data_IF_643967117631
#
_entry.id   IF_643967117631
#
_cell.length_a   1.000
_cell.length_b   1.000
_cell.length_c   1.000
_cell.angle_alpha   90.00
_cell.angle_beta   90.00
_cell.angle_gamma   90.00
#
_symmetry.space_group_name_H-M   'P 1'
#
loop_
_entity.id
_entity.type
_entity.pdbx_description
1 polymer ?
#
# COMPACT_ATOMS: atom_id res chain seq x y z
N UNK A 1 -25.96 -17.40 -11.13
CA UNK A 1 -24.67 -16.23 -11.45
C UNK A 1 -23.65 -17.29 -11.18
N UNK A 2 -23.20 -17.50 -12.61
CA UNK A 2 -21.89 -18.29 -12.85
C UNK A 2 -20.97 -16.99 -13.55
N UNK A 3 -19.93 -16.75 -13.04
CA UNK A 3 -19.12 -16.28 -13.08
C UNK A 3 -18.06 -16.44 -14.60
N UNK A 4 -18.09 -15.88 -15.55
CA UNK A 4 -17.21 -15.94 -16.82
C UNK A 4 -16.08 -15.30 -17.31
N UNK A 5 -15.16 -15.54 -16.78
CA UNK A 5 -13.75 -14.61 -17.42
C UNK A 5 -13.19 -15.47 -18.90
N UNK A 6 -13.28 -14.79 -19.87
CA UNK A 6 -12.05 -14.93 -21.23
C UNK A 6 -10.90 -13.63 -21.34
N UNK A 7 -9.68 -14.61 -21.42
CA UNK A 7 -8.16 -14.06 -22.09
C UNK A 7 -7.88 -14.57 -23.17
N UNK A 8 -7.68 -13.95 -24.13
CA UNK A 8 -6.72 -14.07 -25.20
C UNK A 8 -6.86 -13.45 -26.47
N UNK A 9 -6.41 -14.24 -27.46
CA UNK A 9 -6.82 -13.48 -29.06
C UNK A 9 -8.24 -14.34 -29.14
N UNK A 10 -9.17 -13.23 -29.73
CA UNK A 10 -10.35 -13.76 -30.60
C UNK A 10 -9.76 -14.95 -31.30
N UNK A 11 -10.61 -16.13 -32.01
CA UNK A 11 -10.52 -16.94 -33.04
C UNK A 11 -11.26 -16.48 -34.38
N UNK A 12 -12.60 -15.70 -33.92
CA UNK A 12 -13.27 -14.78 -34.77
C UNK A 12 -14.19 -13.78 -34.39
N UNK A 13 -14.28 -12.84 -35.28
CA UNK A 13 -15.56 -11.67 -34.80
C UNK A 13 -16.61 -11.48 -35.71
N UNK A 14 -17.67 -11.57 -35.30
CA UNK A 14 -18.91 -11.62 -36.38
C UNK A 14 -19.50 -10.29 -35.82
N UNK A 15 -20.07 -10.07 -37.09
CA UNK A 15 -20.87 -8.77 -37.08
C UNK A 15 -22.73 -9.65 -37.05
N UNK A 16 -23.06 -8.72 -36.07
CA UNK A 16 -24.38 -9.36 -36.24
C UNK A 16 -25.38 -8.36 -36.12
N UNK A 17 -25.58 -8.07 -38.17
CA UNK A 17 -26.22 -7.09 -38.81
C UNK A 17 -28.03 -7.03 -38.22
N UNK A 18 -28.63 -7.82 -37.61
CA UNK A 18 -30.09 -8.09 -37.29
C UNK A 18 -30.14 -8.21 -35.78
N UNK A 19 -29.33 -8.42 -35.02
CA UNK A 19 -29.60 -8.06 -33.44
C UNK A 19 -29.79 -6.65 -32.97
N UNK A 20 -30.68 -6.19 -32.12
CA UNK A 20 -31.22 -5.10 -32.00
C UNK A 20 -30.63 -4.38 -30.43
N UNK A 21 -29.44 -5.64 -29.87
CA UNK A 21 -29.15 -5.17 -28.65
C UNK A 21 -27.18 -5.57 -28.66
N UNK A 22 -26.97 -6.45 -29.11
CA UNK A 22 -25.50 -6.77 -29.64
C UNK A 22 -25.49 -6.61 -31.06
N UNK A 23 -24.14 -5.86 -31.62
CA UNK A 23 -23.59 -5.26 -32.75
C UNK A 23 -22.41 -6.85 -32.72
N UNK A 24 -21.46 -6.91 -31.71
CA UNK A 24 -20.67 -8.11 -32.45
C UNK A 24 -20.82 -9.67 -31.34
N UNK A 25 -20.80 -10.74 -32.27
CA UNK A 25 -20.16 -11.94 -31.71
C UNK A 25 -18.83 -11.84 -31.61
N UNK A 26 -17.81 -12.33 -30.28
CA UNK A 26 -16.73 -12.11 -30.32
C UNK A 26 -16.31 -13.84 -29.69
N UNK A 27 -15.88 -14.65 -30.61
CA UNK A 27 -15.30 -16.61 -30.55
C UNK A 27 -14.29 -16.09 -29.81
N UNK A 28 -14.46 -17.12 -28.98
CA UNK A 28 -12.67 -17.67 -28.18
C UNK A 28 -13.09 -19.01 -28.24
N UNK A 29 -12.66 -19.63 -29.41
CA UNK A 29 -12.72 -21.33 -29.52
C UNK A 29 -11.82 -21.85 -29.93
N UNK A 30 -10.39 -21.59 -29.89
CA UNK A 30 -9.15 -22.06 -30.00
C UNK A 30 -8.55 -21.76 -28.59
N UNK A 31 -9.20 -23.10 -27.74
CA UNK A 31 -8.61 -23.61 -26.33
C UNK A 31 -7.42 -23.46 -26.05
N UNK A 32 -6.40 -23.57 -27.38
CA UNK A 32 -5.40 -23.70 -26.95
C UNK A 32 -4.83 -21.77 -26.62
N UNK A 33 -5.17 -21.57 -27.00
CA UNK A 33 -4.77 -19.66 -27.46
C UNK A 33 -5.46 -18.72 -26.43
N UNK A 34 -6.13 -19.82 -25.72
CA UNK A 34 -7.30 -18.68 -24.84
C UNK A 34 -7.23 -19.75 -23.23
N UNK A 35 -7.64 -18.45 -22.48
CA UNK A 35 -7.85 -19.31 -21.32
C UNK A 35 -9.22 -18.55 -20.57
N UNK A 36 -9.52 -20.03 -20.15
CA UNK A 36 -11.26 -19.42 -19.91
C UNK A 36 -11.73 -20.28 -18.54
N UNK A 37 -12.25 -19.24 -17.64
CA UNK A 37 -12.34 -19.04 -16.03
C UNK A 37 -14.01 -19.10 -15.52
N UNK A 38 -14.69 -20.26 -14.87
CA UNK A 38 -15.49 -20.22 -14.53
C UNK A 38 -15.74 -20.11 -12.84
N UNK A 39 -16.03 -19.35 -12.75
CA UNK A 39 -16.04 -19.50 -10.75
C UNK A 39 -14.84 -19.27 -10.70
N UNK A 40 -13.91 -18.72 -11.31
CA UNK A 40 -12.18 -18.53 -10.81
C UNK A 40 -11.94 -20.16 -11.15
N UNK A 41 -12.39 -21.26 -12.02
CA UNK A 41 -11.39 -22.51 -12.20
C UNK A 41 -11.12 -22.37 -13.49
N UNK A 42 -9.84 -22.55 -14.19
CA UNK A 42 -9.63 -22.32 -15.48
C UNK A 42 -10.24 -24.17 -15.78
N UNK A 43 -11.28 -23.67 -17.69
CA UNK A 43 -11.91 -24.58 -18.14
C UNK A 43 -11.79 -24.51 -19.50
N UNK A 44 -11.01 -25.78 -19.75
CA UNK A 44 -11.08 -25.56 -21.65
C UNK A 44 -12.49 -26.01 -21.91
N UNK A 45 -13.42 -25.12 -22.59
CA UNK A 45 -14.36 -24.65 -23.23
C UNK A 45 -14.37 -23.44 -24.11
N UNK A 46 -15.58 -23.55 -25.14
CA UNK A 46 -15.77 -22.59 -26.57
C UNK A 46 -16.62 -21.88 -25.38
N UNK A 47 -16.04 -20.39 -25.56
CA UNK A 47 -16.60 -19.33 -25.38
C UNK A 47 -17.09 -18.25 -26.66
N UNK A 48 -18.39 -17.58 -26.41
CA UNK A 48 -18.76 -16.56 -27.76
C UNK A 48 -19.09 -15.15 -26.73
N UNK A 49 -18.28 -13.92 -26.91
CA UNK A 49 -18.88 -12.79 -25.84
C UNK A 49 -19.65 -12.27 -27.06
N UNK A 50 -20.82 -11.16 -26.52
CA UNK A 50 -21.52 -10.62 -27.42
C UNK A 50 -21.69 -9.35 -26.76
N UNK A 51 -21.24 -8.30 -27.70
CA UNK A 51 -20.32 -7.05 -27.37
C UNK A 51 -21.94 -5.58 -28.02
N UNK A 52 -21.63 -4.53 -26.91
CA UNK A 52 -22.45 -3.94 -27.48
C UNK A 52 -21.83 -2.65 -28.64
N UNK A 53 -22.39 -2.13 -28.84
CA UNK A 53 -22.17 -0.88 -30.01
C UNK A 53 -20.63 0.05 -29.14
N UNK A 54 -21.58 0.68 -28.09
CA UNK A 54 -20.21 1.05 -26.73
C UNK A 54 -19.34 0.73 -26.31
N UNK A 55 -19.10 -0.98 -26.38
CA UNK A 55 -18.40 -1.52 -25.83
C UNK A 55 -17.16 -1.76 -26.96
N UNK A 56 -17.54 -2.31 -27.95
CA UNK A 56 -16.99 -2.48 -29.26
C UNK A 56 -15.97 -1.49 -29.56
N UNK A 57 -16.51 0.14 -29.39
CA UNK A 57 -15.50 1.63 -29.88
C UNK A 57 -14.44 1.64 -28.20
N UNK A 58 -15.26 1.73 -26.94
CA UNK A 58 -14.24 1.40 -25.78
C UNK A 58 -12.86 0.17 -26.18
N UNK A 59 -13.35 -1.11 -26.78
CA UNK A 59 -12.49 -2.04 -27.34
C UNK A 59 -11.19 -1.63 -28.36
N UNK A 60 -11.88 -0.78 -28.97
CA UNK A 60 -10.74 -0.72 -30.29
C UNK A 60 -10.33 0.74 -29.73
N UNK A 61 -10.72 1.73 -28.94
CA UNK A 61 -10.06 2.47 -28.36
C UNK A 61 -9.12 2.45 -27.93
N UNK A 62 -9.04 1.13 -26.65
CA UNK A 62 -8.00 0.75 -25.66
C UNK A 62 -6.89 0.45 -26.68
N UNK A 63 -7.17 -0.63 -27.80
CA UNK A 63 -6.47 -1.29 -28.67
C UNK A 63 -5.60 -0.07 -29.32
N UNK A 64 -5.86 1.02 -29.86
CA UNK A 64 -5.56 2.12 -30.59
C UNK A 64 -4.56 2.59 -29.57
N UNK A 65 -4.83 3.15 -28.15
CA UNK A 65 -4.14 3.86 -27.10
C UNK A 65 -3.34 2.91 -26.84
N UNK A 66 -2.74 1.89 -26.72
CA UNK A 66 -1.69 1.24 -26.72
C UNK A 66 -0.80 0.80 -27.95
N UNK A 67 -1.55 1.65 -28.80
CA UNK A 67 -0.20 1.41 -30.31
C UNK A 67 -0.82 0.22 -30.83
N UNK A 68 -1.29 -0.71 -30.68
CA UNK A 68 -1.66 -1.83 -31.74
C UNK A 68 -2.86 -1.73 -32.45
N UNK A 69 -2.94 -2.73 -33.61
CA UNK A 69 -4.40 -2.87 -34.24
C UNK A 69 -5.51 -3.94 -33.86
N UNK A 70 -6.54 -4.06 -34.06
CA UNK A 70 -7.21 -5.10 -33.70
C UNK A 70 -6.63 -6.15 -34.52
N UNK A 71 -6.09 -6.54 -35.43
CA UNK A 71 -5.50 -7.71 -36.31
C UNK A 71 -4.16 -7.70 -35.63
N UNK A 72 -3.31 -6.81 -35.00
CA UNK A 72 -2.36 -7.63 -34.07
C UNK A 72 -2.77 -7.80 -32.37
N UNK A 73 -3.62 -7.36 -31.93
CA UNK A 73 -4.21 -7.14 -30.61
C UNK A 73 -3.85 -8.29 -29.80
N UNK A 74 -2.62 -8.16 -28.59
CA UNK A 74 -2.27 -9.08 -27.74
C UNK A 74 -3.47 -9.88 -26.88
N UNK A 75 -3.97 -9.80 -25.94
CA UNK A 75 -4.50 -10.01 -24.89
C UNK A 75 -5.87 -9.33 -24.69
N UNK A 76 -7.10 -9.64 -24.96
CA UNK A 76 -8.59 -9.49 -24.97
C UNK A 76 -8.91 -10.06 -23.49
N UNK A 77 -9.44 -9.49 -22.76
CA UNK A 77 -9.71 -9.84 -21.24
C UNK A 77 -11.41 -9.41 -21.15
N UNK A 78 -12.71 -10.18 -20.82
CA UNK A 78 -13.28 -10.30 -20.86
C UNK A 78 -14.22 -10.49 -19.60
N UNK A 79 -15.10 -10.08 -18.96
CA UNK A 79 -15.42 -10.60 -18.03
C UNK A 79 -17.31 -10.56 -17.82
N UNK A 80 -18.31 -11.54 -17.11
CA UNK A 80 -19.46 -11.34 -17.14
C UNK A 80 -20.02 -12.71 -16.48
N UNK A 81 -20.80 -12.44 -16.25
CA UNK A 81 -22.15 -13.26 -15.55
C UNK A 81 -23.30 -14.00 -16.83
N UNK A 82 -23.79 -14.78 -16.09
CA UNK A 82 -24.49 -16.22 -16.97
C UNK A 82 -25.40 -16.88 -16.50
N UNK A 83 -26.76 -17.12 -16.40
CA UNK A 83 -27.38 -17.88 -15.74
C UNK A 83 -27.90 -19.34 -16.17
N UNK A 84 -26.89 -19.56 -16.75
CA UNK A 84 -27.35 -21.20 -16.70
C UNK A 84 -26.36 -21.83 -17.50
N UNK A 85 -25.48 -22.94 -17.09
CA UNK A 85 -24.48 -23.71 -17.81
C UNK A 85 -25.01 -23.92 -18.93
N UNK A 86 -24.28 -23.49 -20.40
CA UNK A 86 -25.08 -24.42 -21.58
C UNK A 86 -24.27 -25.52 -22.00
N UNK A 87 -24.94 -26.72 -22.88
CA UNK A 87 -24.33 -27.92 -23.01
C UNK A 87 -22.81 -27.90 -24.01
N UNK A 88 -22.73 -27.03 -25.21
CA UNK A 88 -21.46 -27.00 -25.92
C UNK A 88 -20.98 -25.48 -26.02
N UNK A 89 -21.46 -24.66 -26.07
CA UNK A 89 -20.53 -23.20 -26.03
C UNK A 89 -21.07 -22.23 -24.84
N UNK A 90 -20.28 -21.52 -24.39
CA UNK A 90 -20.44 -20.51 -23.39
C UNK A 90 -20.74 -19.51 -24.08
N UNK A 91 -21.95 -18.92 -24.16
CA UNK A 91 -22.02 -17.34 -24.07
C UNK A 91 -22.83 -16.25 -23.56
N UNK A 92 -22.23 -15.26 -23.11
CA UNK A 92 -22.27 -14.05 -22.64
C UNK A 92 -21.87 -12.57 -22.86
N UNK A 93 -22.94 -12.09 -22.54
CA UNK A 93 -22.19 -10.66 -22.68
C UNK A 93 -21.67 -10.38 -21.17
N UNK A 94 -20.40 -9.85 -21.74
CA UNK A 94 -18.82 -8.90 -20.75
C UNK A 94 -19.97 -7.85 -20.42
N UNK A 95 -19.49 -7.43 -18.88
CA UNK A 95 -19.66 -6.73 -17.87
C UNK A 95 -18.81 -5.62 -17.99
N UNK A 96 -17.53 -6.21 -17.85
CA UNK A 96 -16.04 -5.30 -18.10
C UNK A 96 -14.95 -5.96 -19.63
N UNK A 97 -14.81 -5.22 -20.25
CA UNK A 97 -14.01 -5.68 -20.79
C UNK A 97 -12.61 -4.79 -20.79
N UNK A 98 -11.32 -5.07 -21.12
CA UNK A 98 -9.96 -5.17 -20.89
C UNK A 98 -9.12 -5.72 -21.98
N UNK A 99 -7.78 -4.71 -22.29
CA UNK A 99 -7.09 -5.19 -23.15
C UNK A 99 -5.58 -4.70 -22.77
N UNK A 100 -5.03 -6.17 -22.95
CA UNK A 100 -3.72 -6.01 -22.05
C UNK A 100 -2.58 -5.42 -23.04
N UNK A 101 -1.84 -5.26 -24.03
CA UNK A 101 -1.15 -4.90 -24.86
C UNK A 101 -0.03 -5.41 -25.07
N UNK A 102 0.69 -5.42 -26.09
CA UNK A 102 2.20 -6.45 -25.73
C UNK A 102 3.06 -5.32 -25.23
N UNK A 103 3.12 -4.09 -25.03
CA UNK A 103 4.00 -3.62 -24.19
C UNK A 103 3.78 -3.52 -22.86
N UNK A 104 2.61 -4.01 -22.56
CA UNK A 104 2.44 -4.47 -21.01
C UNK A 104 3.02 -5.46 -20.62
N UNK A 105 2.55 -6.59 -21.52
CA UNK A 105 2.98 -7.71 -21.09
C UNK A 105 4.26 -7.78 -21.20
N UNK A 106 5.23 -6.92 -22.09
CA UNK A 106 6.53 -7.44 -22.19
C UNK A 106 7.33 -6.79 -21.28
N UNK A 107 6.20 -6.00 -20.48
CA UNK A 107 6.43 -5.26 -19.03
C UNK A 107 6.47 -5.87 -18.10
N UNK A 108 5.75 -6.62 -17.80
CA UNK A 108 5.25 -7.67 -17.03
C UNK A 108 6.45 -8.60 -16.16
N UNK A 109 6.34 -9.78 -17.93
CA UNK A 109 7.59 -10.33 -18.17
C UNK A 109 8.30 -9.80 -17.49
N UNK A 110 9.19 -9.22 -17.80
CA UNK A 110 10.62 -8.16 -17.08
C UNK A 110 10.45 -8.34 -15.93
N UNK A 111 8.83 -7.85 -15.03
CA UNK A 111 9.20 -7.85 -13.80
C UNK A 111 8.63 -8.97 -12.88
N UNK A 112 8.33 -10.04 -13.89
CA UNK A 112 8.47 -11.73 -13.19
C UNK A 112 9.64 -11.95 -13.58
N UNK A 113 10.21 -12.53 -14.32
CA UNK A 113 11.51 -12.93 -14.41
C UNK A 113 12.56 -12.23 -13.22
N UNK A 114 12.19 -11.07 -12.56
CA UNK A 114 12.92 -10.32 -11.70
C UNK A 114 12.13 -10.92 -10.14
N UNK A 115 10.93 -11.41 -10.14
CA UNK A 115 10.44 -11.94 -8.75
C UNK A 115 10.99 -13.31 -8.87
N UNK A 116 11.07 -13.97 -9.67
CA UNK A 116 11.29 -15.71 -9.51
C UNK A 116 13.03 -15.75 -9.23
N UNK A 117 13.84 -14.84 -9.44
CA UNK A 117 15.18 -14.42 -8.27
C UNK A 117 15.64 -13.86 -7.04
N UNK A 118 15.17 -14.62 -6.20
CA UNK A 118 16.16 -13.70 -5.05
C UNK A 118 16.52 -14.90 -4.02
N UNK A 119 17.29 -15.29 -3.38
CA UNK A 119 18.58 -14.33 -3.47
C UNK A 119 20.00 -14.97 -3.08
N UNK A 120 20.94 -14.43 -4.38
CA UNK A 120 22.50 -14.29 -3.51
C UNK A 120 22.39 -12.79 -3.59
N UNK A 121 22.81 -12.41 -2.66
CA UNK A 121 23.01 -10.73 -2.64
C UNK A 121 24.30 -10.21 -3.38
N UNK A 122 23.57 -9.45 -4.93
CA UNK A 122 24.76 -8.86 -5.09
C UNK A 122 23.71 -7.43 -5.66
N UNK A 123 23.72 -6.36 -5.45
CA UNK A 123 22.80 -5.03 -5.72
C UNK A 123 23.31 -5.28 -6.87
N UNK A 124 22.10 -5.40 -7.79
CA UNK A 124 21.80 -4.83 -8.99
C UNK A 124 20.93 -3.73 -9.00
N UNK A 125 21.54 -2.70 -9.77
CA UNK A 125 20.70 -1.20 -9.85
C UNK A 125 20.76 -1.59 -11.30
N UNK A 126 19.19 -1.59 -11.51
CA UNK A 126 18.46 -1.56 -13.17
C UNK A 126 18.34 0.01 -13.09
N UNK A 127 19.03 0.98 -13.03
CA UNK A 127 18.94 2.47 -14.06
C UNK A 127 18.10 2.36 -14.42
N UNK A 128 16.47 3.10 -14.27
CA UNK A 128 15.78 4.01 -14.93
C UNK A 128 16.77 4.79 -16.31
N UNK A 129 16.92 5.04 -17.22
CA UNK A 129 17.80 5.50 -18.01
C UNK A 129 16.92 7.25 -18.44
N UNK A 130 17.44 7.90 -17.73
CA UNK A 130 16.59 9.10 -18.04
C UNK A 130 17.09 9.75 -18.65
N UNK A 131 16.76 10.02 -20.19
CA UNK A 131 17.50 10.39 -21.20
C UNK A 131 18.07 12.26 -20.72
N UNK A 132 19.37 12.06 -21.56
CA UNK A 132 20.32 13.31 -21.05
C UNK A 132 19.71 14.88 -21.02
N UNK A 133 18.67 14.93 -22.39
CA UNK A 133 17.56 16.30 -22.35
C UNK A 133 16.84 16.14 -21.21
N UNK A 134 16.79 15.39 -20.39
CA UNK A 134 15.34 15.54 -19.31
C UNK A 134 16.10 15.66 -17.90
N UNK A 135 17.47 15.51 -17.75
CA UNK A 135 18.72 15.59 -16.89
C UNK A 135 18.89 16.74 -17.06
N UNK A 136 19.31 17.52 -18.29
CA UNK A 136 19.99 18.83 -18.38
C UNK A 136 18.62 20.05 -17.99
N UNK A 137 17.50 19.93 -18.27
CA UNK A 137 16.34 20.74 -18.13
C UNK A 137 15.94 20.45 -16.59
N UNK A 138 15.91 19.24 -16.25
CA UNK A 138 15.63 18.83 -14.55
C UNK A 138 16.85 20.16 -13.85
N UNK A 139 17.79 19.73 -13.86
CA UNK A 139 19.01 20.69 -13.38
C UNK A 139 18.91 22.13 -13.58
N UNK A 140 18.83 22.84 -14.73
CA UNK A 140 18.46 23.79 -14.64
C UNK A 140 17.04 24.19 -14.57
N UNK A 141 16.39 23.78 -14.43
CA UNK A 141 14.74 24.14 -13.44
C UNK A 141 14.36 23.62 -12.09
N UNK A 142 15.75 22.82 -11.31
CA UNK A 142 15.57 22.57 -10.03
C UNK A 142 14.37 21.46 -9.72
N UNK A 143 14.25 20.83 -11.14
CA UNK A 143 13.00 19.89 -10.90
C UNK A 143 11.79 20.24 -10.47
N UNK A 144 11.53 21.53 -10.49
CA UNK A 144 10.14 22.41 -10.66
C UNK A 144 9.51 22.49 -12.10
N UNK A 145 8.47 21.83 -12.26
CA UNK A 145 7.12 21.76 -13.12
C UNK A 145 6.94 23.42 -13.52
N UNK A 146 7.17 23.55 -14.43
CA UNK A 146 6.87 25.01 -15.54
C UNK A 146 5.26 25.41 -15.40
N UNK A 147 4.23 24.42 -15.26
CA UNK A 147 3.19 24.70 -15.12
C UNK A 147 2.56 25.05 -13.72
N UNK A 148 2.55 23.80 -12.77
CA UNK A 148 2.17 24.15 -11.26
C UNK A 148 3.14 24.33 -10.05
N UNK A 149 4.32 24.60 -10.63
CA UNK A 149 5.58 24.96 -9.51
C UNK A 149 6.03 23.57 -8.51
N UNK A 150 4.85 22.33 -8.77
CA UNK A 150 5.46 21.24 -8.14
C UNK A 150 7.51 20.59 -8.33
N UNK A 151 7.51 20.34 -7.50
CA UNK A 151 8.83 19.64 -7.60
C UNK A 151 9.01 18.23 -7.73
N UNK A 152 9.75 17.60 -8.44
CA UNK A 152 9.21 16.35 -9.01
C UNK A 152 10.56 15.80 -9.77
N UNK A 153 11.19 14.61 -9.14
CA UNK A 153 12.06 13.59 -9.82
C UNK A 153 12.45 14.00 -11.05
N UNK A 154 13.65 13.54 -11.54
CA UNK A 154 13.56 13.56 -12.90
C UNK A 154 13.56 12.54 -13.96
N UNK A 155 13.01 11.58 -13.16
CA UNK A 155 12.45 10.18 -13.83
C UNK A 155 10.82 9.62 -13.75
N UNK A 156 10.03 10.98 -13.50
CA UNK A 156 8.43 10.78 -13.57
C UNK A 156 8.12 12.49 -14.42
N UNK A 157 9.24 13.66 -14.49
CA UNK A 157 8.55 14.41 -15.41
C UNK A 157 8.76 14.29 -16.77
N UNK A 158 8.17 14.96 -17.79
CA UNK A 158 7.97 14.63 -19.33
C UNK A 158 8.55 16.36 -19.67
N UNK A 159 8.60 16.74 -21.10
CA UNK A 159 9.65 18.05 -21.59
C UNK A 159 8.55 18.05 -22.44
N UNK A 160 8.00 19.45 -22.29
CA UNK A 160 7.21 20.21 -23.07
C UNK A 160 7.33 21.37 -23.45
N UNK A 161 6.83 21.83 -24.51
CA UNK A 161 6.84 23.53 -25.26
C UNK A 161 5.79 24.05 -24.77
N UNK A 162 6.53 25.23 -23.61
CA UNK A 162 5.68 26.09 -23.04
C UNK A 162 6.28 27.63 -23.62
N UNK A 163 5.34 28.45 -24.29
CA UNK A 163 5.70 29.82 -24.82
C UNK A 163 6.99 29.47 -25.33
N UNK A 164 6.86 28.60 -26.14
CA UNK A 164 8.35 28.79 -27.13
C UNK A 164 9.46 28.22 -26.69
N UNK A 165 9.83 27.65 -24.96
CA UNK A 165 11.25 26.89 -24.97
C UNK A 165 10.55 25.85 -24.67
N UNK A 166 11.66 25.05 -24.02
CA UNK A 166 11.23 23.48 -23.34
C UNK A 166 11.38 23.30 -22.14
N UNK A 167 10.37 23.20 -21.48
CA UNK A 167 10.41 23.27 -20.14
C UNK A 167 10.30 21.51 -19.59
N UNK A 168 10.11 21.52 -18.21
CA UNK A 168 9.72 19.99 -17.49
C UNK A 168 8.28 20.53 -17.09
N UNK A 169 7.44 19.33 -16.93
CA UNK A 169 6.04 19.25 -16.54
C UNK A 169 5.84 17.60 -15.58
N UNK A 170 5.34 18.12 -14.44
CA UNK A 170 4.98 17.00 -13.58
C UNK A 170 3.78 16.05 -14.68
N UNK A 171 3.60 14.87 -13.86
CA UNK A 171 2.72 14.00 -14.50
C UNK A 171 1.07 14.46 -14.24
N UNK A 172 0.75 15.45 -13.51
CA UNK A 172 -0.64 16.04 -13.28
C UNK A 172 -0.36 17.17 -14.02
N UNK A 173 0.42 17.95 -14.45
CA UNK A 173 0.16 18.91 -15.68
C UNK A 173 0.06 18.40 -17.11
N UNK A 174 0.74 17.49 -17.25
CA UNK A 174 0.73 16.59 -18.12
C UNK A 174 -0.53 16.06 -18.76
N UNK A 175 -1.39 15.27 -18.07
CA UNK A 175 -2.65 14.65 -17.68
C UNK A 175 -3.96 15.79 -17.34
N UNK A 176 -3.30 16.86 -17.71
CA UNK A 176 -4.49 18.02 -16.93
C UNK A 176 -5.31 17.79 -16.00
N UNK A 177 -4.64 17.21 -14.86
CA UNK A 177 -5.10 16.73 -13.57
C UNK A 177 -4.46 17.81 -12.57
N UNK A 178 -5.92 17.78 -11.47
CA UNK A 178 -5.33 18.40 -10.02
C UNK A 178 -5.17 16.72 -9.00
N UNK A 179 -4.06 17.23 -8.38
CA UNK A 179 -4.21 16.48 -7.09
C UNK A 179 -4.65 17.07 -5.93
N UNK A 180 -5.52 16.76 -4.69
CA UNK A 180 -5.42 16.76 -3.39
C UNK A 180 -5.54 15.60 -2.62
N UNK A 181 -5.31 15.35 -1.38
CA UNK A 181 -5.21 14.48 -0.19
C UNK A 181 -6.60 14.96 0.29
N UNK A 182 -7.54 13.77 0.40
CA UNK A 182 -8.89 14.61 0.80
C UNK A 182 -9.03 13.68 1.68
N UNK A 183 -8.54 11.90 1.98
CA UNK A 183 -8.88 11.69 3.30
C UNK A 183 -7.15 10.82 3.86
N UNK A 184 -7.25 10.34 4.89
CA UNK A 184 -6.49 9.21 5.80
C UNK A 184 -7.21 7.95 6.29
N UNK A 185 -6.86 7.11 5.82
CA UNK A 185 -6.65 5.78 6.37
C UNK A 185 -6.68 5.90 8.13
N UNK A 186 -7.78 5.40 8.17
CA UNK A 186 -8.09 5.35 9.76
C UNK A 186 -7.19 5.09 10.39
N UNK A 187 -6.30 3.40 10.04
CA UNK A 187 -5.48 2.99 11.13
C UNK A 187 -3.99 4.25 11.29
N UNK A 188 -3.37 4.76 9.86
CA UNK A 188 -3.00 5.50 9.87
C UNK A 188 -3.20 6.87 11.03
N UNK A 189 -4.31 7.62 10.73
CA UNK A 189 -4.78 8.41 11.32
C UNK A 189 -4.65 8.25 13.04
N UNK A 190 -5.32 7.24 13.19
CA UNK A 190 -4.91 7.09 14.71
C UNK A 190 -3.57 6.52 15.05
N UNK A 191 -2.77 6.42 14.36
CA UNK A 191 -1.14 6.26 14.62
C UNK A 191 -0.48 7.40 14.96
N UNK A 192 -0.94 8.43 14.14
CA UNK A 192 -0.21 9.91 14.32
C UNK A 192 -1.06 10.52 15.21
N UNK A 193 -2.49 10.41 15.63
CA UNK A 193 -2.95 10.86 16.51
C UNK A 193 -2.11 10.43 17.94
N UNK A 194 -2.17 9.37 17.91
CA UNK A 194 -1.89 8.24 19.23
C UNK A 194 -0.53 8.45 19.54
N UNK A 195 0.74 9.21 18.81
CA UNK A 195 1.66 9.55 18.84
C UNK A 195 2.20 10.92 19.26
N UNK A 196 0.92 12.00 19.58
CA UNK A 196 0.56 13.60 19.43
C UNK A 196 1.70 13.95 18.56
N UNK A 197 1.63 13.39 17.91
CA UNK A 197 2.04 14.05 16.46
C UNK A 197 1.30 15.60 16.17
N UNK A 198 0.05 14.74 16.21
CA UNK A 198 -1.27 15.75 15.39
C UNK A 198 -2.33 15.87 15.91
N UNK A 199 -3.62 16.38 16.42
CA UNK A 199 -4.74 16.57 17.14
C UNK A 199 -6.04 15.99 16.76
N UNK A 200 -6.19 16.53 15.14
CA UNK A 200 -7.31 16.50 13.87
C UNK A 200 -6.84 15.80 12.99
N UNK A 201 -7.76 15.09 12.25
CA UNK A 201 -8.00 14.54 10.93
C UNK A 201 -7.48 15.65 10.14
N UNK A 202 -8.03 16.38 10.17
CA UNK A 202 -7.87 18.01 9.53
C UNK A 202 -6.24 18.94 9.37
N UNK A 203 -5.77 18.43 10.50
CA UNK A 203 -4.48 19.40 10.83
C UNK A 203 -3.28 18.19 10.12
N UNK A 204 -3.81 16.85 10.05
CA UNK A 204 -3.23 15.96 9.36
C UNK A 204 -2.80 16.12 8.04
N UNK A 205 -4.71 16.07 7.10
CA UNK A 205 -4.71 16.86 6.12
C UNK A 205 -3.86 17.84 5.63
N UNK A 206 -4.16 19.04 6.42
CA UNK A 206 -3.52 20.29 6.04
C UNK A 206 -1.67 19.89 6.11
N UNK A 207 -1.72 19.62 7.41
CA UNK A 207 0.25 19.26 6.65
C UNK A 207 0.56 18.52 5.86
N UNK A 208 -0.12 17.42 5.58
CA UNK A 208 0.64 16.78 4.18
C UNK A 208 0.01 17.16 3.49
N UNK A 209 -0.57 17.88 3.05
CA UNK A 209 -0.90 18.60 1.45
C UNK A 209 -0.03 19.96 1.87
N UNK A 210 0.58 20.46 2.49
CA UNK A 210 1.14 21.42 2.76
C UNK A 210 2.89 21.01 2.15
N UNK A 211 2.98 19.62 2.94
CA UNK A 211 4.31 18.43 2.28
C UNK A 211 4.44 18.35 1.15
N UNK A 212 3.55 18.04 0.40
CA UNK A 212 3.15 17.87 -0.92
C UNK A 212 3.58 18.84 -1.60
N UNK A 213 2.94 19.92 -1.67
CA UNK A 213 3.44 21.10 -2.08
C UNK A 213 4.92 21.64 -2.16
N UNK A 214 5.64 21.31 -1.19
CA UNK A 214 6.96 21.76 -0.56
C UNK A 214 7.95 20.57 -1.25
N UNK A 215 7.63 19.60 -1.15
CA UNK A 215 8.96 18.35 -1.18
C UNK A 215 8.53 17.42 -2.67
N UNK A 216 9.42 16.79 -3.06
CA UNK A 216 9.74 16.08 -4.32
C UNK A 216 8.94 14.67 -4.28
N UNK A 217 7.63 15.44 -5.57
CA UNK A 217 6.95 14.36 -6.04
C UNK A 217 8.08 12.56 -6.58
N UNK A 218 8.23 12.16 -6.13
CA UNK A 218 9.50 10.69 -6.63
C UNK A 218 8.56 9.45 -6.89
N UNK A 219 7.84 9.11 -6.87
CA UNK A 219 6.85 8.26 -7.84
C UNK A 219 5.73 8.65 -8.14
N UNK A 220 5.02 8.04 -9.13
CA UNK A 220 3.53 8.59 -9.61
C UNK A 220 3.32 7.19 -10.99
N UNK A 221 3.11 6.49 -9.68
CA UNK A 221 1.86 4.88 -9.95
C UNK A 221 0.53 4.94 -10.36
N UNK A 222 0.02 4.21 -11.26
CA UNK A 222 -1.74 4.29 -11.13
C UNK A 222 -2.48 3.72 -10.17
N UNK A 223 -1.73 3.32 -8.57
CA UNK A 223 -2.19 3.12 -7.61
C UNK A 223 -1.63 3.85 -6.88
N UNK A 224 -0.90 4.42 -6.86
CA UNK A 224 -0.29 5.39 -5.83
C UNK A 224 0.79 6.31 -6.41
N UNK A 225 1.18 7.62 -5.72
CA UNK A 225 2.09 8.09 -5.96
C UNK A 225 2.77 8.24 -4.48
N UNK A 226 4.20 8.96 -4.66
CA UNK A 226 4.75 9.40 -3.11
C UNK A 226 6.04 10.62 -3.23
N UNK A 227 5.71 10.77 -2.01
CA UNK A 227 6.46 12.16 -2.23
C UNK A 227 7.78 12.03 -1.22
N UNK A 228 8.89 12.78 -1.41
CA UNK A 228 9.79 12.66 -0.42
C UNK A 228 10.67 13.51 -0.38
N UNK A 229 11.06 14.13 1.21
CA UNK A 229 12.16 14.88 1.54
C UNK A 229 13.63 14.51 2.00
N UNK A 230 14.62 15.33 1.61
CA UNK A 230 15.41 15.44 1.59
C UNK A 230 16.24 15.48 2.95
N UNK A 231 15.00 16.74 3.79
CA UNK A 231 15.00 17.60 4.72
C UNK A 231 15.21 16.67 5.94
N UNK A 232 16.22 16.23 6.69
CA UNK A 232 16.74 15.66 7.65
C UNK A 232 15.82 16.07 9.01
N UNK A 233 15.32 17.17 9.12
CA UNK A 233 14.75 18.21 10.16
C UNK A 233 13.36 18.08 9.95
N UNK A 234 12.53 17.64 9.11
CA UNK A 234 11.25 17.44 9.29
C UNK A 234 10.87 16.18 9.69
N UNK A 235 9.49 16.86 10.20
CA UNK A 235 8.89 15.46 10.93
C UNK A 235 8.77 14.30 9.91
N UNK A 236 8.65 14.25 8.68
CA UNK A 236 7.88 13.53 7.88
C UNK A 236 9.04 13.57 6.74
N UNK A 237 9.52 12.09 6.24
CA UNK A 237 10.59 12.08 5.31
C UNK A 237 9.73 11.07 3.84
N UNK A 238 8.87 10.31 3.86
CA UNK A 238 8.02 9.83 3.26
C UNK A 238 6.69 9.80 2.94
N UNK A 239 5.47 10.49 1.99
CA UNK A 239 4.68 10.12 2.01
C UNK A 239 3.89 9.23 0.78
N UNK A 240 3.30 8.34 0.79
CA UNK A 240 2.31 7.48 0.70
C UNK A 240 0.76 7.84 0.08
N UNK A 241 0.38 8.40 -1.09
CA UNK A 241 -1.00 8.27 -1.26
C UNK A 241 -1.64 7.91 -2.28
N UNK A 242 -2.81 7.26 -2.19
CA UNK A 242 -3.63 6.31 -2.98
C UNK A 242 -3.81 7.37 -4.46
N UNK A 243 -3.99 7.28 -5.63
CA UNK A 243 -4.80 7.67 -6.38
C UNK A 243 -5.93 9.29 -6.34
N UNK A 244 -6.17 7.82 -5.61
CA UNK A 244 -7.97 8.61 -5.17
C UNK A 244 -7.13 9.96 -3.85
N UNK A 245 -6.15 9.95 -3.71
CA UNK A 245 -6.34 11.19 -2.24
C UNK A 245 -6.19 10.57 -1.13
N UNK A 246 -6.46 9.60 -1.22
CA UNK A 246 -6.34 8.50 0.66
C UNK A 246 -4.74 8.53 1.29
N UNK A 247 -4.04 9.05 2.00
CA UNK A 247 -2.97 9.15 2.53
C UNK A 247 -3.08 7.80 3.40
N UNK A 248 -1.97 6.95 3.05
CA UNK A 248 -1.86 5.91 3.61
C UNK A 248 -1.43 4.96 4.24
N UNK A 249 -0.23 5.39 3.99
CA UNK A 249 1.41 5.24 4.44
C UNK A 249 2.39 6.71 4.75
N UNK A 250 3.02 6.66 5.88
CA UNK A 250 4.18 7.49 6.16
C UNK A 250 5.52 7.20 6.82
N UNK A 251 6.34 7.90 6.49
CA UNK A 251 7.79 7.18 7.35
C UNK A 251 7.62 8.57 7.92
N UNK A 252 7.86 8.69 9.23
CA UNK A 252 8.88 9.86 10.31
C UNK A 252 9.34 9.69 10.76
N UNK A 253 10.59 10.40 10.80
CA UNK A 253 11.85 10.71 11.42
C UNK A 253 11.60 11.47 12.91
N UNK A 254 12.45 10.77 13.76
CA UNK A 254 12.68 11.21 15.19
C UNK A 254 14.18 11.65 15.03
N UNK A 255 14.80 12.95 14.53
CA UNK A 255 16.01 13.11 14.49
C UNK A 255 16.49 12.84 13.39
N UNK A 256 17.93 12.22 13.40
CA UNK A 256 18.69 11.55 12.15
C UNK A 256 18.06 9.75 12.10
N UNK A 257 17.32 9.63 12.74
CA UNK A 257 16.46 7.95 12.51
C UNK A 257 15.47 7.98 12.57
N UNK A 258 14.94 7.02 11.58
CA UNK A 258 14.07 7.17 11.03
C UNK A 258 13.01 5.56 12.07
N UNK A 259 11.91 6.34 11.82
CA UNK A 259 11.28 5.43 13.35
C UNK A 259 10.48 3.89 12.61
N UNK A 260 10.62 2.72 12.52
CA UNK A 260 10.40 1.81 12.23
C UNK A 260 8.79 1.64 12.11
N UNK A 261 7.75 1.56 10.81
CA UNK A 261 6.33 2.01 10.49
C UNK A 261 5.75 0.23 10.91
N UNK A 262 6.31 -0.47 11.57
CA UNK A 262 5.52 -1.59 11.84
C UNK A 262 6.07 -2.31 13.31
N UNK A 263 5.50 -2.14 14.54
CA UNK A 263 5.45 -2.56 16.04
C UNK A 263 5.22 -3.97 15.18
N UNK A 264 5.26 -5.24 15.88
CA UNK A 264 5.01 -6.28 15.49
C UNK A 264 3.26 -6.73 15.89
N UNK A 265 2.06 -6.59 14.98
CA UNK A 265 1.20 -6.96 15.81
C UNK A 265 0.97 -7.94 16.70
N UNK A 266 1.79 -8.80 16.59
CA UNK A 266 1.56 -9.64 17.92
C UNK A 266 3.35 -10.23 18.56
N UNK A 267 2.85 -10.33 19.79
CA UNK A 267 4.52 -11.25 20.59
C UNK A 267 4.19 -12.02 21.31
N UNK A 268 4.75 -12.95 21.81
CA UNK A 268 4.88 -14.46 22.56
C UNK A 268 5.93 -14.16 23.76
N UNK A 269 5.31 -14.12 24.70
CA UNK A 269 5.69 -14.26 26.33
C UNK A 269 5.63 -15.53 26.56
N UNK A 270 6.49 -16.57 27.72
CA UNK A 270 6.29 -17.18 27.81
C UNK A 270 4.99 -18.43 27.34
N UNK A 271 4.52 -18.76 26.04
CA UNK A 271 4.57 -19.54 25.35
C UNK A 271 3.15 -19.19 25.33
N UNK A 272 2.78 -17.72 25.35
CA UNK A 272 1.51 -17.06 25.21
C UNK A 272 1.56 -16.10 24.07
N UNK A 273 0.59 -16.16 23.12
CA UNK A 273 0.72 -15.15 21.99
C UNK A 273 -0.40 -14.31 22.27
N UNK A 274 0.08 -12.61 22.28
CA UNK A 274 -0.46 -11.60 22.40
C UNK A 274 -0.60 -10.83 21.16
N UNK A 275 -1.70 -9.88 21.36
CA UNK A 275 -1.70 -8.73 19.90
C UNK A 275 -1.39 -7.60 20.67
N UNK A 276 -0.45 -6.75 20.21
CA UNK A 276 -0.16 -5.15 20.75
C UNK A 276 -1.32 -4.61 20.17
N UNK A 277 -1.89 -4.20 21.17
CA UNK A 277 -2.91 -3.19 21.23
C UNK A 277 -2.31 -1.94 21.16
N UNK A 278 -0.96 -1.02 21.86
CA UNK A 278 -0.87 0.17 21.95
C UNK A 278 0.94 -0.67 22.08
N UNK A 279 1.73 -0.09 21.15
CA UNK A 279 3.28 -0.33 21.48
C UNK A 279 3.75 0.32 21.95
N UNK A 280 3.62 1.66 22.58
CA UNK A 280 4.47 2.62 23.69
C UNK A 280 3.28 3.47 24.04
N UNK A 281 2.85 3.42 25.75
CA UNK A 281 1.94 4.09 26.30
C UNK A 281 2.13 4.87 27.40
N UNK A 282 2.24 6.49 27.66
CA UNK A 282 2.81 6.53 28.87
C UNK A 282 1.52 6.15 29.76
N UNK A 283 1.80 5.70 30.80
CA UNK A 283 0.59 5.08 31.73
C UNK A 283 1.06 5.47 33.45
N UNK A 284 0.34 6.14 33.97
CA UNK A 284 0.64 6.26 35.29
C UNK A 284 1.00 5.01 36.35
N UNK A 285 2.26 5.12 36.99
CA UNK A 285 2.71 3.71 37.81
C UNK A 285 1.35 3.25 38.81
N UNK A 286 -0.03 3.91 39.46
CA UNK A 286 -0.62 3.39 39.98
C UNK A 286 -2.01 2.48 39.18
N UNK A 287 -1.64 2.62 37.94
CA UNK A 287 -2.73 1.73 37.30
C UNK A 287 -1.88 0.55 36.74
N UNK A 288 -0.93 0.29 37.20
CA UNK A 288 -0.32 -0.85 37.03
C UNK A 288 -0.24 -1.59 38.72
N UNK A 289 -0.62 -2.84 39.19
CA UNK A 289 -1.01 -3.88 39.73
C UNK A 289 0.94 -4.15 40.41
N UNK A 290 1.13 -4.41 40.97
CA UNK A 290 2.60 -4.86 41.89
C UNK A 290 2.83 -6.22 40.94
N UNK A 291 4.16 -6.88 41.39
CA UNK A 291 4.08 -7.65 40.79
C UNK A 291 4.23 -9.03 41.69
N UNK A 292 3.33 -10.14 41.41
CA UNK A 292 3.44 -11.27 41.95
C UNK A 292 5.02 -11.65 42.67
N UNK A 293 4.91 -12.63 43.84
CA UNK A 293 6.23 -12.55 44.78
C UNK A 293 7.08 -13.67 43.51
N UNK A 294 6.39 -14.22 43.01
CA UNK A 294 6.93 -15.30 42.27
C UNK A 294 7.96 -14.58 40.60
N UNK A 295 7.23 -13.41 40.71
CA UNK A 295 8.17 -12.28 39.59
C UNK A 295 9.06 -11.72 40.07
N UNK A 296 8.48 -11.08 41.85
CA UNK A 296 9.83 -10.68 42.13
C UNK A 296 11.55 -11.13 42.15
N UNK A 297 10.82 -12.74 42.64
CA UNK A 297 11.77 -13.73 43.00
C UNK A 297 12.98 -14.02 41.53
N UNK A 298 12.04 -13.54 40.77
CA UNK A 298 13.06 -13.96 39.38
C UNK A 298 13.97 -12.83 38.80
N UNK A 299 14.13 -11.35 39.77
CA UNK A 299 14.86 -10.42 39.22
C UNK A 299 16.00 -10.58 40.05
N UNK A 300 16.96 -10.33 39.23
CA UNK A 300 17.94 -10.10 40.13
C UNK A 300 18.87 -8.59 40.30
N UNK A 301 18.89 -8.18 41.54
CA UNK A 301 19.03 -6.91 42.05
C UNK A 301 20.20 -6.23 40.61
N UNK A 302 21.20 -6.83 40.34
CA UNK A 302 21.68 -5.84 39.53
C UNK A 302 21.20 -6.05 37.90
N UNK A 303 20.16 -6.43 37.52
CA UNK A 303 19.64 -6.09 36.63
C UNK A 303 18.40 -4.75 36.90
N UNK A 304 18.13 -4.38 37.92
CA UNK A 304 17.57 -3.23 38.48
C UNK A 304 18.34 -2.26 38.25
N UNK A 305 19.34 -2.55 39.13
CA UNK A 305 20.73 -1.02 39.27
C UNK A 305 21.31 -0.56 37.36
N UNK A 306 21.16 -2.01 37.17
CA UNK A 306 21.10 -1.57 35.16
C UNK A 306 20.28 -0.78 34.83
N UNK A 307 19.34 -1.07 35.05
CA UNK A 307 17.44 -0.38 34.64
C UNK A 307 17.86 1.15 35.17
N UNK A 308 18.20 1.33 36.93
CA UNK A 308 18.26 2.71 37.25
C UNK A 308 19.41 3.76 36.40
N UNK A 309 20.65 3.23 36.27
CA UNK A 309 21.81 3.59 35.22
C UNK A 309 21.73 4.12 34.33
N UNK A 310 20.59 3.15 33.49
CA UNK A 310 20.49 3.82 31.84
C UNK A 310 19.14 4.33 32.17
N UNK A 311 18.46 4.29 32.95
CA UNK A 311 17.21 5.55 33.02
C UNK A 311 17.55 6.87 33.57
N UNK A 312 18.59 7.32 34.43
CA UNK A 312 19.31 8.32 34.51
C UNK A 312 19.54 8.68 33.58
N UNK A 313 20.67 8.37 32.75
CA UNK A 313 21.25 8.87 31.46
C UNK A 313 20.32 8.94 29.85
N UNK A 314 19.34 8.18 30.32
CA UNK A 314 18.49 8.21 28.88
C UNK A 314 16.91 8.69 29.09
N UNK A 315 16.63 8.77 30.03
CA UNK A 315 14.90 8.84 30.69
C UNK A 315 14.36 8.07 30.01
N UNK A 316 14.35 7.09 29.64
CA UNK A 316 13.97 5.48 28.98
C UNK A 316 14.51 4.42 30.09
N UNK A 317 13.48 3.24 30.11
CA UNK A 317 14.02 1.75 30.16
C UNK A 317 14.74 1.41 29.52
N UNK A 318 15.91 0.34 28.90
CA UNK A 318 16.43 -0.12 28.44
C UNK A 318 15.85 -1.61 27.69
N UNK A 319 15.30 -2.21 28.97
CA UNK A 319 13.85 -3.36 28.59
C UNK A 319 12.64 -2.42 28.93
N UNK A 320 11.48 -3.15 27.81
CA UNK A 320 10.30 -2.90 27.44
C UNK A 320 9.65 -3.75 28.94
N UNK A 321 9.07 -2.07 29.13
CA UNK A 321 7.76 -2.95 30.13
C UNK A 321 6.34 -3.38 29.30
N UNK A 322 5.91 -4.57 29.27
CA UNK A 322 4.80 -5.19 28.76
C UNK A 322 3.40 -5.69 29.58
N UNK A 323 2.34 -4.93 29.36
CA UNK A 323 1.64 -4.64 30.43
C UNK A 323 -0.14 -5.38 29.76
N UNK A 324 -0.96 -5.91 30.66
CA UNK A 324 -2.27 -6.43 30.11
C UNK A 324 -3.27 -6.15 31.01
N UNK A 325 -4.01 -5.64 30.91
CA UNK A 325 -5.56 -5.46 31.43
C UNK A 325 -5.51 -6.43 32.05
N UNK A 326 -5.97 -6.58 33.72
CA UNK A 326 -6.21 -7.62 34.23
C UNK A 326 -7.54 -7.95 34.35
N UNK A 327 -8.10 -9.40 34.20
CA UNK A 327 -9.56 -9.25 34.14
C UNK A 327 -10.31 -8.78 35.22
N UNK A 328 -11.35 -8.48 34.64
CA UNK A 328 -12.26 -7.12 35.52
C UNK A 328 -11.73 -6.29 36.58
N UNK A 329 -10.75 -5.79 36.25
CA UNK A 329 -9.95 -4.45 36.95
C UNK A 329 -9.52 -3.42 35.61
N UNK A 330 -9.52 -2.16 36.52
CA UNK A 330 -8.87 -1.16 35.71
C UNK A 330 -7.71 -0.49 35.77
N UNK A 331 -6.85 -1.90 36.63
CA UNK A 331 -5.39 -1.76 36.83
C UNK A 331 -4.96 -3.38 35.45
N UNK A 332 -3.41 -2.69 35.04
CA UNK A 332 -2.67 -3.55 34.29
C UNK A 332 -1.83 -4.41 35.00
N UNK A 333 -1.63 -5.80 34.51
CA UNK A 333 -1.00 -6.65 35.60
C UNK A 333 0.44 -6.82 34.00
N UNK A 334 1.70 -6.86 34.80
CA UNK A 334 2.79 -6.51 34.33
C UNK A 334 3.33 -8.40 33.56
N UNK A 335 3.51 -8.15 32.27
CA UNK A 335 3.73 -9.72 31.73
C UNK A 335 5.24 -9.69 31.34
N UNK A 336 6.23 -8.50 31.21
CA UNK A 336 7.58 -8.85 30.99
C UNK A 336 7.68 -7.49 31.61
N UNK A 337 9.14 -7.38 31.60
CA UNK A 337 9.92 -6.07 32.19
C UNK A 337 9.77 -5.66 33.22
N UNK A 338 10.39 -6.67 34.18
CA UNK A 338 9.69 -7.15 35.46
C UNK A 338 11.26 -6.06 36.61
N UNK A 339 12.25 -6.12 35.56
CA UNK A 339 13.54 -5.42 36.20
C UNK A 339 12.98 -3.70 36.07
N UNK A 340 12.74 -3.31 34.71
CA UNK A 340 12.67 -2.63 34.78
C UNK A 340 11.34 -1.50 35.22
N UNK A 341 10.14 -2.30 35.53
CA UNK A 341 9.04 -2.33 36.68
C UNK A 341 9.69 -1.79 37.84
N UNK A 342 10.52 -2.42 38.47
CA UNK A 342 10.96 -2.67 39.70
C UNK A 342 11.93 -1.51 39.85
N UNK A 343 12.70 -1.02 39.00
CA UNK A 343 13.49 0.02 39.23
C UNK A 343 12.45 1.21 38.78
N UNK A 344 11.61 1.00 37.93
CA UNK A 344 10.76 2.76 38.01
C UNK A 344 9.88 2.86 39.63
N UNK A 345 9.79 1.41 39.75
CA UNK A 345 9.08 1.54 41.61
C UNK A 345 10.30 2.37 42.56
N UNK A 346 11.31 2.24 42.36
CA UNK A 346 12.38 2.61 43.17
C UNK A 346 12.61 3.98 42.85
N UNK A 347 12.74 4.74 41.87
CA UNK A 347 13.13 6.10 41.19
C UNK A 347 11.23 6.64 41.54
N UNK A 348 10.40 6.16 41.62
CA UNK A 348 9.19 6.53 41.53
C UNK A 348 8.79 7.60 40.41
N UNK A 349 8.86 7.66 39.42
CA UNK A 349 8.19 8.36 38.43
C UNK A 349 6.50 9.03 38.63
N UNK A 350 6.12 9.48 37.86
CA UNK A 350 4.57 9.43 38.23
C UNK A 350 3.77 8.66 36.79
N UNK A 351 4.81 8.65 35.49
CA UNK A 351 4.42 8.13 34.44
C UNK A 351 5.61 7.45 34.02
N UNK A 352 5.31 6.04 33.39
CA UNK A 352 6.15 5.11 32.56
C UNK A 352 5.95 4.70 30.98
N UNK A 353 6.90 4.77 30.27
CA UNK A 353 6.10 3.98 28.74
C UNK A 353 6.00 2.77 28.92
N UNK A 354 4.79 1.79 28.44
CA UNK A 354 4.99 0.72 28.22
C UNK A 354 3.82 0.35 27.24
N UNK A 355 4.20 -0.87 26.59
CA UNK A 355 3.84 -1.69 25.64
C UNK A 355 2.39 -2.23 26.38
N UNK A 356 1.05 -2.06 26.20
CA UNK A 356 -0.53 -2.73 26.36
C UNK A 356 -0.81 -3.60 25.56
N UNK A 357 -0.74 -5.02 25.73
CA UNK A 357 -1.46 -6.48 24.93
C UNK A 357 -2.72 -6.58 25.03
N UNK A 358 -3.50 -7.65 24.56
CA UNK A 358 -4.21 -8.37 24.50
C UNK A 358 -4.51 -9.68 24.12
N UNK A 359 -5.22 -10.36 24.58
CA UNK A 359 -4.95 -12.15 24.21
C UNK A 359 -5.97 -12.29 22.56
N UNK A 360 -5.64 -13.08 21.74
CA UNK A 360 -5.62 -12.82 20.73
C UNK A 360 -7.33 -13.88 21.11
N UNK A 361 -8.09 -12.85 20.03
CA UNK A 361 -9.82 -13.75 20.17
C UNK A 361 -9.83 -15.14 19.37
N UNK A 362 -9.72 -15.97 20.55
CA UNK A 362 -10.02 -17.73 19.80
C UNK A 362 -11.31 -17.31 18.90
N UNK A 363 -11.50 -17.48 17.90
CA UNK A 363 -13.32 -17.97 17.18
C UNK A 363 -13.48 -18.90 17.76
N UNK A 364 -14.77 -19.04 18.51
CA UNK A 364 -15.90 -19.77 19.22
C UNK A 364 -16.19 -20.25 17.94
N UNK A 365 -15.98 -21.54 17.60
CA UNK A 365 -16.70 -22.21 16.20
C UNK A 365 -17.59 -22.65 17.00
N UNK A 366 -19.19 -22.49 17.12
CA UNK A 366 -20.49 -22.62 17.36
C UNK A 366 -20.97 -23.24 16.09
N UNK A 367 -20.36 -24.71 15.79
CA UNK A 367 -21.40 -25.63 15.37
C UNK A 367 -22.56 -25.92 16.39
N UNK A 368 -23.67 -25.50 15.11
CA UNK A 368 -25.17 -26.05 14.78
C UNK A 368 -25.52 -26.16 14.12
#
# INVERSE_FOLDING_TARGET
MIQLTVKGQPSHIRHLAHDPEYLFAIEFHDVTKQMIAINKKERSVKVTALIRSEQWNQLLQMIAEAGDSLADANEIIMEGTMDHTPEEVYTFAPVHITYRSHLQQKQEEKEAEVHEKKPERTASKTKHIVSKRVEQLHAKYDGVCQKCGQRCDKRIVSIKKIQSKMGIVCPDCKNDTTFLIEDVKDQLQQELIQRNLFSTKQEILSYFQKFCAQFALVNHQETNRMYWSWDKKQLCREVHISKEGTLYKVRLNEGERCIPTKFPSQITIKANTFQVYHPSTEMRMDRIRALLDTQKTSIKEEEIIKQIQYYETKKAFSEKIIVKRAANSKRYQVLSGYAAYQAAKKLKPRHIYVMVVVDVRKEVVQHT
#
